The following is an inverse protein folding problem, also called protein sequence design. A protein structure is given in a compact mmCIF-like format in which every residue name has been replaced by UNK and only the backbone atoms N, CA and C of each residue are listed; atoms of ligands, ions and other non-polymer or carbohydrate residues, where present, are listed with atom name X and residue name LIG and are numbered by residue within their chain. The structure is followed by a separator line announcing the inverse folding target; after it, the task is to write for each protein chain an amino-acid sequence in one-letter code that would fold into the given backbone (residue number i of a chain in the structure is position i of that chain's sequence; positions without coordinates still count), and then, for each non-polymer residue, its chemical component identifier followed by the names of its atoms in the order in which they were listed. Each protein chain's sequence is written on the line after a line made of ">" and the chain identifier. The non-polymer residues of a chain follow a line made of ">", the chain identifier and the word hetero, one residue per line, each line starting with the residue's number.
data_IF_444990741599
#
_entry.id   IF_444990741599
#
_cell.length_a   1.000
_cell.length_b   1.000
_cell.length_c   1.000
_cell.angle_alpha   90.00
_cell.angle_beta   90.00
_cell.angle_gamma   90.00
#
_symmetry.space_group_name_H-M   'P 1'
#
loop_
_entity.id
_entity.type
_entity.pdbx_description
1 polymer ?
#
# COMPACT_ATOMS: atom_id res chain seq x y z
N UNK A 1 -13.83 12.66 13.81
CA UNK A 1 -12.86 12.25 12.16
C UNK A 1 -14.16 11.50 11.36
N UNK A 2 -13.64 11.56 10.42
CA UNK A 2 -15.26 11.07 9.56
C UNK A 2 -14.76 9.56 9.12
N UNK A 3 -15.04 8.89 9.28
CA UNK A 3 -15.07 7.30 9.28
C UNK A 3 -15.67 7.22 7.70
N UNK A 4 -15.02 6.54 6.60
CA UNK A 4 -16.20 6.25 5.63
C UNK A 4 -16.45 4.69 5.72
N UNK A 5 -17.53 4.83 5.94
CA UNK A 5 -18.34 2.96 5.99
C UNK A 5 -17.31 2.67 4.78
N UNK A 6 -16.89 0.77 5.30
CA UNK A 6 -16.41 -0.26 4.32
C UNK A 6 -14.94 0.54 3.38
N UNK A 7 -14.57 1.25 3.87
CA UNK A 7 -13.25 2.13 3.80
C UNK A 7 -12.47 0.73 5.47
N UNK A 8 -11.49 0.27 4.61
CA UNK A 8 -10.34 -0.34 5.77
C UNK A 8 -8.86 0.33 5.63
N UNK A 9 -8.13 0.02 6.47
CA UNK A 9 -6.59 0.33 6.29
C UNK A 9 -5.89 -0.91 6.67
N UNK A 10 -5.01 -1.45 6.26
CA UNK A 10 -3.65 -2.40 6.85
C UNK A 10 -2.24 -1.78 7.23
N UNK A 11 -2.03 -1.32 7.94
CA UNK A 11 -0.47 -0.68 7.65
C UNK A 11 0.50 -1.46 8.07
N UNK A 12 2.17 -1.87 7.51
CA UNK A 12 2.96 -2.76 8.26
C UNK A 12 4.16 -2.09 7.83
N UNK A 13 5.29 -2.18 8.26
CA UNK A 13 6.56 -1.37 8.47
C UNK A 13 7.64 -2.85 7.77
N UNK A 14 8.88 -2.00 6.83
CA UNK A 14 9.43 -2.78 6.08
C UNK A 14 11.08 -2.08 6.54
N UNK A 15 12.32 -2.80 6.48
CA UNK A 15 13.50 -3.01 6.75
C UNK A 15 13.99 -1.77 5.53
N UNK A 16 14.62 -0.57 5.51
CA UNK A 16 15.13 0.08 4.61
C UNK A 16 16.66 0.10 4.56
N UNK A 17 17.30 0.51 3.64
CA UNK A 17 18.84 1.18 4.20
C UNK A 17 19.31 1.45 5.47
N UNK A 18 20.41 1.55 5.78
CA UNK A 18 21.05 2.20 7.22
C UNK A 18 19.74 2.09 8.37
N UNK A 19 19.19 0.94 8.50
CA UNK A 19 18.63 0.83 10.40
C UNK A 19 17.09 2.00 9.98
N UNK A 20 16.61 2.63 8.59
CA UNK A 20 15.54 2.62 7.96
C UNK A 20 14.35 2.06 8.41
N UNK A 21 13.23 2.39 8.48
CA UNK A 21 11.49 1.75 8.20
C UNK A 21 11.02 2.55 7.23
N UNK A 22 10.21 1.66 6.45
CA UNK A 22 9.73 2.18 5.22
C UNK A 22 8.24 1.77 5.27
N UNK A 23 7.06 2.40 5.30
CA UNK A 23 5.47 1.95 5.63
C UNK A 23 5.14 1.24 4.03
N UNK A 24 4.13 0.17 4.63
CA UNK A 24 3.29 -0.40 3.57
C UNK A 24 2.34 -0.03 4.03
N UNK A 25 0.84 0.52 3.36
CA UNK A 25 -0.31 0.82 3.45
C UNK A 25 -1.56 -0.08 2.57
N UNK A 26 -1.69 -0.79 3.04
CA UNK A 26 -3.28 -1.60 2.23
C UNK A 26 -4.74 -0.77 2.24
N UNK A 27 -5.22 -0.47 1.58
CA UNK A 27 -6.85 0.54 1.46
C UNK A 27 -7.34 -0.68 0.72
N UNK A 28 -8.85 -1.06 1.31
CA UNK A 28 -9.66 -1.96 1.01
C UNK A 28 -11.20 -0.91 1.40
N UNK A 29 -11.85 -1.36 0.34
CA UNK A 29 -13.31 -0.90 0.17
C UNK A 29 -14.06 -1.56 -0.06
N UNK A 30 -15.27 -1.81 0.33
CA UNK A 30 -16.15 -2.64 0.29
C UNK A 30 -17.35 -2.37 0.50
N UNK A 31 -17.59 -0.37 0.67
CA UNK A 31 -19.01 -0.25 0.60
C UNK A 31 -19.67 0.52 -0.76
N UNK A 32 -20.63 0.98 -0.65
CA UNK A 32 -21.80 0.89 -1.46
C UNK A 32 -21.17 2.71 -2.16
N UNK A 33 -20.45 2.96 -3.38
CA UNK A 33 -20.11 3.83 -4.06
C UNK A 33 -18.94 3.49 -4.95
N UNK A 34 -18.32 4.62 -5.43
CA UNK A 34 -17.44 4.48 -6.67
C UNK A 34 -15.89 4.46 -5.40
N UNK A 35 -15.84 2.93 -6.17
CA UNK A 35 -14.37 2.38 -5.54
C UNK A 35 -13.13 3.65 -4.98
N UNK A 36 -12.92 3.35 -6.34
CA UNK A 36 -11.83 4.66 -7.10
C UNK A 36 -11.75 5.86 -6.63
N UNK A 37 -12.75 6.46 -6.56
CA UNK A 37 -13.03 8.20 -5.90
C UNK A 37 -12.66 8.05 -4.43
N UNK A 38 -13.09 6.68 -3.97
CA UNK A 38 -13.03 6.79 -2.14
C UNK A 38 -11.52 6.34 -1.75
N UNK A 39 -11.13 5.33 -2.51
CA UNK A 39 -9.77 5.40 -2.20
C UNK A 39 -8.67 6.37 -2.69
N UNK A 40 -9.43 7.11 -4.04
CA UNK A 40 -8.38 8.08 -4.23
C UNK A 40 -8.46 8.86 -3.62
N UNK A 41 -9.26 9.67 -2.95
CA UNK A 41 -9.65 10.69 -1.85
C UNK A 41 -9.02 9.48 -0.60
N UNK A 42 -9.24 8.95 -0.08
CA UNK A 42 -8.38 8.34 0.93
C UNK A 42 -6.80 7.98 0.97
N UNK A 43 -6.19 8.55 -0.12
CA UNK A 43 -4.33 7.82 -0.58
C UNK A 43 -4.02 9.03 -0.63
N UNK A 44 -4.89 10.15 -0.93
CA UNK A 44 -4.60 11.79 -0.46
C UNK A 44 -4.43 12.28 0.22
N UNK A 45 -5.80 11.70 1.29
CA UNK A 45 -5.80 12.56 2.87
C UNK A 45 -4.59 11.76 3.55
N UNK A 46 -4.45 10.15 3.71
CA UNK A 46 -3.37 9.76 4.19
C UNK A 46 -1.84 10.50 3.58
N UNK A 47 -1.66 10.67 2.03
CA UNK A 47 -0.18 11.18 1.82
C UNK A 47 -0.12 12.87 2.12
N UNK A 48 -1.04 13.32 2.30
CA UNK A 48 -1.15 14.64 2.36
C UNK A 48 -0.45 15.60 1.57
N UNK A 49 1.13 16.06 2.18
CA UNK A 49 2.24 16.69 1.50
C UNK A 49 3.50 15.94 1.51
N UNK A 50 3.38 15.27 1.98
CA UNK A 50 4.39 14.06 1.96
C UNK A 50 4.63 13.35 0.63
N UNK A 51 6.05 13.35 0.17
CA UNK A 51 6.12 12.86 -1.70
C UNK A 51 6.62 10.81 -0.99
N UNK A 52 5.33 10.50 -1.07
CA UNK A 52 5.67 8.69 -1.08
C UNK A 52 6.19 8.56 -2.76
N UNK A 53 6.88 7.55 -2.99
CA UNK A 53 7.46 7.49 -3.73
C UNK A 53 6.47 6.04 -4.18
N UNK A 54 5.47 6.52 -4.95
CA UNK A 54 4.85 5.95 -5.79
C UNK A 54 4.25 4.26 -5.40
N UNK A 55 2.77 4.49 -5.34
CA UNK A 55 2.06 3.61 -5.63
C UNK A 55 2.15 2.38 -6.64
N UNK A 56 2.22 1.41 -6.28
CA UNK A 56 1.80 -0.17 -6.78
C UNK A 56 0.37 -0.65 -6.96
N UNK A 57 -0.01 0.19 -7.80
CA UNK A 57 -1.08 -0.35 -8.62
C UNK A 57 -0.58 -1.57 -9.07
N UNK A 58 -1.18 -2.69 -8.61
CA UNK A 58 -0.64 -3.83 -8.68
C UNK A 58 -1.84 -4.81 -10.19
N UNK A 59 -3.06 -3.94 -10.33
CA UNK A 59 -3.35 -4.48 -11.54
C UNK A 59 -4.85 -2.78 -11.80
N UNK A 60 -4.57 -2.37 -12.92
CA UNK A 60 -5.32 -1.29 -13.24
C UNK A 60 -6.75 -1.59 -13.38
N UNK A 61 -7.28 -3.50 -13.15
CA UNK A 61 -8.20 -4.27 -13.05
C UNK A 61 -9.20 -4.34 -11.71
N UNK A 62 -8.38 -3.71 -10.30
CA UNK A 62 -8.81 -3.72 -8.92
C UNK A 62 -9.25 -2.42 -8.58
N UNK A 63 -10.38 -2.02 -8.92
CA UNK A 63 -10.73 -0.59 -8.32
C UNK A 63 -11.49 -0.31 -6.86
N UNK A 64 -11.02 -1.62 -5.81
CA UNK A 64 -10.94 -1.94 -4.73
C UNK A 64 -10.00 -2.15 -3.47
N UNK A 65 -9.07 -1.90 -4.07
CA UNK A 65 -7.93 -1.87 -3.20
C UNK A 65 -6.95 -0.81 -3.86
N UNK A 66 -6.14 0.06 -2.96
CA UNK A 66 -4.51 0.63 -3.00
C UNK A 66 -3.58 0.20 -1.97
N UNK A 67 -2.52 0.07 -2.33
CA UNK A 67 -1.12 -0.03 -1.74
C UNK A 67 -0.37 1.09 -1.59
N UNK A 68 -0.12 1.51 -1.08
CA UNK A 68 0.89 2.96 -0.79
C UNK A 68 2.44 2.30 0.16
N UNK A 69 3.23 2.87 -0.52
CA UNK A 69 4.37 1.86 0.18
C UNK A 69 5.53 3.42 0.18
N UNK A 70 6.32 3.60 1.32
CA UNK A 70 6.93 4.85 1.34
C UNK A 70 8.35 4.46 1.33
N UNK A 71 9.70 5.56 0.75
CA UNK A 71 11.07 5.16 0.11
C UNK A 71 11.61 4.42 -0.75
N UNK A 72 10.30 3.29 -1.83
CA UNK A 72 10.85 2.54 -2.31
C UNK A 72 12.12 2.30 -2.67
N UNK A 73 12.74 3.65 -2.73
CA UNK A 73 14.20 3.87 -3.35
C UNK A 73 15.14 3.37 -2.83
N UNK A 74 14.97 3.23 -1.36
CA UNK A 74 16.21 2.99 -0.31
C UNK A 74 15.60 1.55 0.29
N UNK A 75 14.64 0.61 -0.64
CA UNK A 75 14.34 -0.78 -0.03
C UNK A 75 15.39 -1.48 -1.02
N UNK A 76 15.62 -2.32 0.01
CA UNK A 76 16.80 -3.15 -0.22
C UNK A 76 16.08 -4.35 -1.37
N UNK A 77 16.51 -4.73 -2.76
CA UNK A 77 16.37 -5.46 -3.50
C UNK A 77 16.92 -6.68 -3.57
N UNK A 78 16.71 -7.69 -3.77
CA UNK A 78 17.58 -9.29 -3.59
C UNK A 78 16.69 -9.83 -5.22
N UNK A 79 17.76 -10.91 -5.62
CA UNK A 79 17.34 -11.79 -7.19
C UNK A 79 16.25 -12.01 -6.24
N UNK A 80 15.14 -12.54 -7.18
CA UNK A 80 13.88 -13.43 -7.09
C UNK A 80 14.64 -14.99 -6.79
N UNK A 81 14.04 -15.94 -6.22
CA UNK A 81 14.53 -17.55 -5.97
C UNK A 81 13.35 -17.86 -5.74
N UNK A 82 12.72 -19.09 -6.60
CA UNK A 82 11.97 -19.89 -6.27
C UNK A 82 11.95 -20.67 -5.31
N UNK A 83 12.83 -21.04 -4.72
CA UNK A 83 13.09 -21.83 -3.76
C UNK A 83 13.60 -20.95 -2.06
N UNK A 84 13.90 -20.11 -2.32
CA UNK A 84 13.02 -18.67 -1.09
C UNK A 84 12.36 -18.47 -0.75
N UNK A 85 11.33 -17.73 -2.40
CA UNK A 85 10.57 -16.90 -2.13
C UNK A 85 9.07 -17.38 -2.51
N UNK A 86 8.98 -19.13 -2.16
CA UNK A 86 7.32 -19.57 -2.56
C UNK A 86 6.72 -19.03 -0.95
N UNK A 87 5.35 -18.79 -1.65
CA UNK A 87 4.53 -18.52 -0.28
C UNK A 87 4.33 -19.40 0.61
N UNK A 88 4.57 -20.03 1.72
CA UNK A 88 4.41 -21.15 2.37
C UNK A 88 3.02 -20.94 3.30
N UNK A 89 2.11 -21.42 2.74
CA UNK A 89 0.90 -21.31 3.47
C UNK A 89 1.10 -21.78 5.09
N UNK A 90 0.86 -20.72 5.91
CA UNK A 90 0.47 -20.84 7.58
C UNK A 90 -0.14 -21.31 7.68
#
# INVERSE_FOLDING_TARGET
>A
MKTIPGLTINESHYDLADNKKGTIAVFIFSGDGDPAKVLDYAVREYVESNGYHELIDANLDNPWMRVVMSDINDMRQASFDLDTHKLVKQ
#
